data_IF_098663677883
#
_entry.id   IF_098663677883
#
_cell.length_a   1.000
_cell.length_b   1.000
_cell.length_c   1.000
_cell.angle_alpha   90.00
_cell.angle_beta   90.00
_cell.angle_gamma   90.00
#
_symmetry.space_group_name_H-M   'P 1'
#
loop_
_entity.id
_entity.type
_entity.pdbx_description
1 polymer ?
#
# COMPACT_ATOMS: atom_id res chain seq x y z
N UNK A 1 -3.21 5.03 28.46
CA UNK A 1 -3.16 4.24 27.02
C UNK A 1 -2.05 4.52 26.67
N UNK A 2 -1.10 4.59 26.43
CA UNK A 2 0.09 4.59 25.12
C UNK A 2 -0.46 4.17 23.65
N UNK A 3 -0.15 4.76 22.59
CA UNK A 3 -0.18 4.21 20.93
C UNK A 3 0.77 4.84 20.17
N UNK A 4 1.64 3.77 20.11
CA UNK A 4 2.64 4.06 19.22
C UNK A 4 2.60 3.63 17.76
N UNK A 5 3.22 3.92 16.99
CA UNK A 5 2.75 3.29 15.42
C UNK A 5 4.52 2.72 14.95
N UNK A 6 4.23 1.57 14.64
CA UNK A 6 5.22 0.77 14.11
C UNK A 6 5.64 0.16 13.15
N UNK A 7 6.63 0.00 12.22
CA UNK A 7 6.71 -0.05 10.97
C UNK A 7 7.57 -1.79 10.73
N UNK A 8 7.31 -2.55 9.94
CA UNK A 8 7.67 -4.25 10.02
C UNK A 8 8.21 -4.19 8.36
N UNK A 9 9.15 -4.37 8.31
CA UNK A 9 9.76 -4.44 6.50
C UNK A 9 9.17 -6.37 5.95
N UNK A 10 9.26 -6.35 5.31
CA UNK A 10 8.63 -8.06 4.95
C UNK A 10 9.83 -8.83 4.69
N UNK A 11 10.18 -9.97 5.20
CA UNK A 11 11.43 -10.73 4.96
C UNK A 11 11.53 -10.91 3.07
N UNK A 12 12.95 -11.05 3.08
CA UNK A 12 13.55 -11.33 1.78
C UNK A 12 12.94 -12.99 1.87
N UNK A 13 12.75 -13.21 0.12
CA UNK A 13 11.78 -14.63 -0.34
C UNK A 13 10.47 -14.93 0.42
N UNK A 14 9.93 -13.65 0.47
CA UNK A 14 8.72 -13.96 1.45
C UNK A 14 7.47 -13.22 0.28
N UNK A 15 6.48 -13.68 0.01
CA UNK A 15 5.39 -13.30 -0.54
C UNK A 15 5.24 -11.24 -0.10
N UNK A 16 5.68 -11.13 0.72
CA UNK A 16 5.65 -9.40 1.78
C UNK A 16 6.93 -8.81 1.43
N UNK A 17 8.45 -9.09 0.98
CA UNK A 17 9.22 -8.68 0.44
C UNK A 17 8.99 -6.98 -0.07
N UNK A 18 9.91 -6.13 0.60
CA UNK A 18 10.08 -4.85 -0.31
C UNK A 18 8.51 -4.00 0.10
N UNK A 19 7.77 -4.74 0.85
CA UNK A 19 6.12 -3.96 1.52
C UNK A 19 7.17 -3.58 3.32
N UNK A 20 6.22 -2.16 2.86
CA UNK A 20 6.23 -1.90 5.05
C UNK A 20 5.01 -2.19 5.35
N UNK A 21 4.94 -2.40 6.41
CA UNK A 21 3.74 -3.17 6.98
C UNK A 21 3.72 -1.94 8.01
N UNK A 22 2.74 -0.96 8.28
CA UNK A 22 2.18 0.00 9.48
C UNK A 22 1.62 -1.03 10.63
N UNK A 23 1.89 -0.51 11.71
CA UNK A 23 0.96 -1.37 12.58
C UNK A 23 0.80 -0.45 13.91
N UNK A 24 -0.18 -0.31 14.44
CA UNK A 24 -0.48 -0.01 15.98
C UNK A 24 -0.01 -0.80 16.90
N UNK A 25 0.47 -0.15 18.17
CA UNK A 25 0.77 -0.87 19.07
C UNK A 25 0.26 0.12 20.43
N UNK A 26 -0.71 -0.53 21.64
CA UNK A 26 -1.29 0.07 22.50
C UNK A 26 -0.49 -0.73 23.84
N UNK A 27 -0.41 0.15 24.12
CA UNK A 27 0.26 -0.13 25.82
C UNK A 27 -0.76 -0.05 26.69
N UNK A 28 -1.43 -1.67 27.20
CA UNK A 28 -2.59 -1.51 28.36
C UNK A 28 -1.91 -0.67 29.52
N UNK A 29 -2.80 -0.02 30.68
CA UNK A 29 -1.85 0.10 31.73
C UNK A 29 -1.32 -0.83 32.80
N UNK A 30 -1.98 -1.98 32.79
CA UNK A 30 -1.05 -3.11 33.37
C UNK A 30 0.01 -3.64 32.38
N UNK A 31 0.49 -3.03 31.68
CA UNK A 31 1.54 -3.79 31.56
C UNK A 31 3.00 -3.89 32.17
N UNK A 32 3.63 -5.04 32.75
CA UNK A 32 3.59 -5.82 31.53
C UNK A 32 3.12 -7.28 31.77
N UNK A 33 2.27 -6.96 32.93
CA UNK A 33 1.39 -8.20 33.50
C UNK A 33 -0.06 -8.32 32.19
N UNK A 34 -0.31 -7.42 31.21
CA UNK A 34 -1.06 -7.50 30.11
C UNK A 34 0.03 -7.27 28.92
N UNK A 35 -0.60 -8.48 27.90
CA UNK A 35 0.17 -8.00 26.42
C UNK A 35 -0.38 -6.93 25.80
N UNK A 36 1.05 -6.01 25.09
CA UNK A 36 0.51 -4.78 24.15
C UNK A 36 -0.34 -4.92 22.92
N UNK A 37 -1.45 -4.38 22.86
CA UNK A 37 -2.26 -4.86 21.80
C UNK A 37 -2.17 -4.12 20.86
N UNK A 38 -1.78 -5.41 19.33
CA UNK A 38 -1.26 -4.95 18.28
C UNK A 38 -2.25 -5.37 17.03
N UNK A 39 -2.40 -4.63 15.85
CA UNK A 39 -2.87 -4.76 14.74
C UNK A 39 -2.52 -3.99 13.56
N UNK A 40 -2.70 -4.91 12.53
CA UNK A 40 -2.05 -3.91 11.37
C UNK A 40 -3.01 -2.99 10.97
N UNK A 41 -2.27 -1.78 10.74
CA UNK A 41 -2.85 -0.38 9.55
C UNK A 41 -2.69 -0.90 7.87
N UNK A 42 -1.46 -1.71 7.63
CA UNK A 42 -1.72 -2.00 6.31
C UNK A 42 -2.45 -3.12 6.37
N UNK A 43 -3.28 -2.83 5.32
CA UNK A 43 -4.31 -4.69 4.87
C UNK A 43 -2.80 -5.32 4.49
N UNK A 44 -3.19 -6.38 5.11
CA UNK A 44 -1.89 -8.13 4.43
C UNK A 44 -2.97 -8.99 3.71
N UNK A 45 -2.74 -9.80 3.30
CA UNK A 45 -3.44 -11.29 2.90
C UNK A 45 -2.27 -12.34 3.90
N UNK A 46 -2.95 -12.54 4.61
CA UNK A 46 -2.66 -13.68 5.58
C UNK A 46 -3.57 -14.51 6.33
N UNK A 47 -3.24 -15.91 6.79
CA UNK A 47 -4.02 -16.59 6.95
C UNK A 47 -4.40 -16.46 8.56
N UNK A 48 -3.50 -16.14 9.60
CA UNK A 48 -3.13 -15.41 11.07
C UNK A 48 -3.71 -14.32 11.49
N UNK A 49 -3.74 -13.01 10.04
CA UNK A 49 -4.44 -11.71 10.37
C UNK A 49 -5.45 -11.38 9.29
N UNK A 50 -6.67 -10.85 10.02
CA UNK A 50 -7.83 -10.55 9.26
C UNK A 50 -7.64 -9.11 8.43
N UNK A 51 -8.78 -9.02 8.06
CA UNK A 51 -9.01 -7.82 7.77
C UNK A 51 -9.19 -6.16 8.00
N UNK A 52 -9.52 -6.61 9.59
CA UNK A 52 -9.59 -5.36 10.65
C UNK A 52 -7.75 -5.32 11.50
N UNK A 53 -7.10 -5.75 10.60
CA UNK A 53 -5.57 -6.27 11.18
C UNK A 53 -5.44 -6.77 12.06
N UNK A 54 -6.57 -7.37 12.95
CA UNK A 54 -5.81 -8.72 14.29
C UNK A 54 -5.17 -9.71 13.50
N UNK A 55 -4.35 -10.13 14.64
CA UNK A 55 -3.23 -10.89 14.51
C UNK A 55 -3.63 -12.16 15.89
N UNK A 56 -4.02 -13.46 15.03
CA UNK A 56 -3.81 -14.73 15.94
C UNK A 56 -2.25 -15.20 16.24
N UNK A 57 -1.56 -14.78 17.34
CA UNK A 57 -0.29 -14.57 18.36
C UNK A 57 -0.64 -15.19 19.60
N UNK A 58 -0.19 -16.19 19.90
CA UNK A 58 -0.19 -16.41 21.40
C UNK A 58 0.49 -15.47 22.02
N UNK A 59 1.46 -15.46 22.25
CA UNK A 59 2.68 -14.34 23.08
C UNK A 59 1.47 -12.73 23.00
N UNK A 60 0.55 -12.70 22.30
CA UNK A 60 -0.22 -11.73 22.27
C UNK A 60 -1.88 -11.92 23.34
N UNK A 61 -1.82 -13.01 23.52
CA UNK A 61 -2.59 -13.86 24.69
C UNK A 61 -1.77 -14.18 25.79
N UNK A 62 -3.38 -13.42 26.93
CA UNK A 62 -2.22 -14.51 28.83
C UNK A 62 -2.65 -16.00 28.38
N UNK A 63 -2.28 -16.60 29.45
CA UNK A 63 -2.72 -17.76 29.56
C UNK A 63 -4.14 -18.24 30.40
N UNK A 64 -4.45 -19.46 30.15
CA UNK A 64 -3.67 -20.83 29.73
C UNK A 64 -3.71 -20.37 28.09
N UNK A 65 -4.72 -19.22 27.03
CA UNK A 65 -4.74 -19.55 25.89
C UNK A 65 -3.34 -18.80 25.14
N UNK A 66 -2.62 -18.49 25.73
CA UNK A 66 -1.94 -17.69 24.99
C UNK A 66 -0.49 -17.88 25.60
N UNK A 67 0.52 -17.08 25.52
CA UNK A 67 2.06 -17.13 25.77
C UNK A 67 2.83 -15.78 26.49
N UNK A 68 2.03 -15.46 26.51
CA UNK A 68 2.26 -13.91 26.98
C UNK A 68 2.88 -13.80 28.94
N UNK A 69 4.04 -13.38 28.59
CA UNK A 69 4.64 -13.48 30.22
C UNK A 69 5.28 -12.24 30.33
N UNK A 70 5.23 -11.44 32.22
CA UNK A 70 6.16 -10.36 31.73
C UNK A 70 7.38 -9.86 31.17
N UNK A 71 8.31 -11.14 31.58
CA UNK A 71 9.48 -10.94 30.67
C UNK A 71 9.95 -11.04 29.54
N UNK A 72 8.65 -10.62 28.45
CA UNK A 72 8.47 -10.97 27.28
C UNK A 72 8.52 -9.11 26.98
N UNK A 73 8.78 -8.71 26.10
CA UNK A 73 8.89 -7.28 25.78
C UNK A 73 8.16 -6.67 23.83
N UNK A 74 8.36 -5.78 23.67
CA UNK A 74 7.13 -5.12 22.58
C UNK A 74 8.29 -6.08 21.51
N UNK A 75 9.71 -5.72 21.79
CA UNK A 75 10.76 -5.81 20.59
C UNK A 75 10.26 -7.35 20.20
N UNK A 76 10.16 -8.45 21.45
CA UNK A 76 10.27 -9.63 21.02
C UNK A 76 9.30 -10.23 20.90
N UNK A 77 8.05 -9.71 20.84
CA UNK A 77 6.75 -9.48 20.15
C UNK A 77 6.95 -9.15 18.85
N UNK A 78 7.34 -8.09 18.44
CA UNK A 78 7.35 -7.63 16.84
C UNK A 78 8.18 -8.71 15.94
N UNK A 79 8.76 -9.28 16.82
CA UNK A 79 9.98 -9.75 16.21
C UNK A 79 9.47 -11.20 15.72
N UNK A 80 8.55 -12.00 16.78
CA UNK A 80 7.04 -12.83 16.36
C UNK A 80 6.74 -12.89 15.45
N UNK A 81 5.83 -11.47 15.15
CA UNK A 81 5.41 -11.20 14.59
C UNK A 81 6.05 -11.44 12.96
N UNK A 82 7.10 -10.88 12.76
CA UNK A 82 7.93 -11.08 11.45
C UNK A 82 8.13 -12.13 11.05
N UNK A 83 8.35 -13.16 12.25
CA UNK A 83 8.65 -14.55 12.34
C UNK A 83 7.25 -15.39 11.18
N UNK A 84 5.75 -14.95 12.24
CA UNK A 84 4.45 -15.37 11.56
C UNK A 84 4.31 -15.40 10.38
N UNK A 85 4.89 -13.63 9.63
CA UNK A 85 4.18 -13.53 8.45
C UNK A 85 5.38 -14.09 7.23
N UNK A 86 6.49 -14.56 7.92
CA UNK A 86 7.39 -15.73 7.04
C UNK A 86 6.71 -16.90 7.42
N UNK A 87 6.38 -17.43 8.50
CA UNK A 87 5.97 -18.61 8.68
C UNK A 87 4.82 -18.67 9.22
N UNK A 88 3.24 -18.57 8.59
CA UNK A 88 2.01 -18.64 8.98
C UNK A 88 1.62 -19.97 9.36
N UNK A 89 0.95 -20.22 10.51
CA UNK A 89 0.39 -21.13 11.40
C UNK A 89 -0.82 -21.11 10.89
N UNK A 90 -1.43 -22.34 9.67
CA UNK A 90 -2.27 -22.56 8.84
C UNK A 90 -3.38 -23.37 9.88
N UNK A 91 -3.01 -24.23 11.10
CA UNK A 91 -3.73 -25.25 11.75
C UNK A 91 -4.72 -24.06 12.78
N UNK A 92 -4.56 -22.61 13.07
CA UNK A 92 -5.38 -21.77 13.66
C UNK A 92 -5.42 -20.89 12.81
N UNK A 93 -6.17 -20.55 12.11
CA UNK A 93 -6.33 -19.36 11.14
C UNK A 93 -7.61 -18.20 11.44
N UNK A 94 -7.14 -17.24 11.29
CA UNK A 94 -8.49 -16.30 11.40
C UNK A 94 -9.00 -16.10 10.15
N UNK A 95 -8.61 -16.51 9.26
CA UNK A 95 -9.15 -16.36 7.76
C UNK A 95 -8.67 -18.10 7.12
N UNK A 96 -10.09 -18.58 6.85
CA UNK A 96 -9.82 -20.06 6.63
C UNK A 96 -9.95 -20.58 5.17
N UNK A 97 -9.94 -19.48 4.45
CA UNK A 97 -10.32 -19.46 3.29
C UNK A 97 -8.71 -19.06 2.63
N UNK A 98 -8.19 -17.90 3.01
CA UNK A 98 -6.77 -17.99 2.66
C UNK A 98 -5.69 -19.23 3.48
N UNK A 99 -5.71 -19.47 4.48
CA UNK A 99 -5.56 -20.71 5.38
C UNK A 99 -5.46 -21.92 4.48
N UNK A 100 -6.48 -22.39 3.93
CA UNK A 100 -6.90 -23.59 2.70
C UNK A 100 -6.02 -23.21 1.72
N UNK A 101 -5.94 -21.41 0.77
CA UNK A 101 -5.35 -21.86 0.21
C UNK A 101 -3.88 -21.71 0.22
N UNK A 102 -3.17 -21.34 1.29
CA UNK A 102 -1.98 -21.94 1.51
C UNK A 102 -1.64 -23.20 1.80
N UNK A 103 -2.24 -23.88 2.37
CA UNK A 103 -2.22 -25.15 2.49
C UNK A 103 -2.46 -26.34 1.05
N UNK A 104 -3.51 -25.73 0.34
CA UNK A 104 -3.45 -26.54 -0.90
C UNK A 104 -2.98 -26.29 -2.52
N UNK A 105 -3.06 -24.48 -2.29
CA UNK A 105 -2.61 -23.94 -3.42
C UNK A 105 -1.57 -22.84 -2.80
N UNK A 106 -0.70 -23.47 -2.81
CA UNK A 106 0.44 -22.53 -2.10
C UNK A 106 1.04 -21.50 -3.81
N UNK A 107 1.18 -22.01 -4.34
CA UNK A 107 1.62 -20.75 -5.78
C UNK A 107 0.34 -19.84 -5.76
N UNK A 108 -0.53 -20.21 -5.46
CA UNK A 108 -1.67 -18.77 -5.91
C UNK A 108 -1.90 -18.44 -4.53
N UNK A 109 -1.75 -18.74 -3.38
CA UNK A 109 -1.48 -18.19 -2.21
C UNK A 109 -0.41 -16.91 -2.34
N UNK A 110 1.29 -17.60 -2.97
CA UNK A 110 1.85 -16.80 -2.99
C UNK A 110 1.96 -15.42 -3.97
N UNK A 111 1.24 -15.75 -5.25
CA UNK A 111 0.92 -14.83 -6.34
C UNK A 111 0.10 -13.46 -5.30
N UNK A 112 -1.14 -14.01 -4.50
CA UNK A 112 -2.21 -13.34 -4.91
C UNK A 112 -1.56 -12.44 -3.01
N UNK A 113 -0.65 -12.57 -2.44
CA UNK A 113 -0.02 -12.36 -1.11
C UNK A 113 1.30 -11.18 -1.47
N UNK A 114 1.50 -11.16 -3.07
CA UNK A 114 2.54 -10.32 -3.51
C UNK A 114 1.41 -9.42 -4.07
N UNK A 115 0.88 -9.70 -4.64
CA UNK A 115 -0.44 -8.50 -5.28
C UNK A 115 -0.97 -7.67 -4.40
N UNK A 116 -1.48 -8.38 -3.14
CA UNK A 116 -1.40 -7.35 -2.13
C UNK A 116 -0.77 -6.89 -1.22
N UNK A 117 0.69 -7.01 -1.13
CA UNK A 117 2.23 -6.26 -1.31
C UNK A 117 2.39 -5.01 -1.78
N UNK A 118 2.10 -5.36 -3.30
CA UNK A 118 2.39 -4.21 -3.83
C UNK A 118 0.99 -3.07 -3.87
N UNK A 119 0.26 -3.67 -3.40
CA UNK A 119 -1.08 -2.71 -3.28
C UNK A 119 -0.73 -2.19 -2.28
N UNK A 120 -0.79 -2.33 -1.42
CA UNK A 120 -1.15 -1.76 0.27
C UNK A 120 0.25 -1.46 0.95
N UNK A 121 1.26 -2.43 1.10
CA UNK A 121 2.55 -2.36 1.47
C UNK A 121 3.86 -1.34 0.85
N UNK A 122 3.74 -1.12 -0.33
CA UNK A 122 4.43 -0.30 -1.43
C UNK A 122 4.21 1.14 -0.88
N UNK A 123 5.25 2.10 -0.68
CA UNK A 123 4.80 3.68 -1.06
C UNK A 123 5.27 4.00 -2.05
N UNK A 124 4.16 4.71 -3.01
CA UNK A 124 3.85 5.21 -4.07
C UNK A 124 5.03 6.17 -3.62
N UNK A 125 6.34 6.12 -4.25
CA UNK A 125 6.88 7.46 -4.21
C UNK A 125 6.20 8.67 -4.68
N UNK A 126 5.97 9.93 -3.97
CA UNK A 126 5.54 10.95 -4.49
C UNK A 126 6.39 11.68 -5.02
N UNK A 127 6.50 11.32 -6.40
CA UNK A 127 7.53 11.65 -7.93
C UNK A 127 6.96 13.20 -7.77
N UNK A 128 6.64 14.08 -7.99
CA UNK A 128 6.67 15.43 -8.71
C UNK A 128 4.89 15.78 -8.99
N UNK A 129 4.65 17.08 -7.99
CA UNK A 129 3.74 17.76 -8.00
C UNK A 129 4.48 18.85 -7.23
N UNK A 130 4.91 19.27 -7.91
CA UNK A 130 5.40 21.04 -8.00
C UNK A 130 5.78 21.26 -9.46
N UNK A 131 4.03 21.55 -9.84
CA UNK A 131 3.70 22.06 -11.34
C UNK A 131 4.25 23.34 -11.47
N UNK A 132 5.38 23.65 -11.48
CA UNK A 132 5.54 25.30 -11.77
C UNK A 132 4.46 26.37 -12.40
N UNK A 133 3.76 26.99 -12.09
CA UNK A 133 3.15 28.21 -12.90
C UNK A 133 3.63 29.03 -13.72
N UNK A 134 4.11 28.43 -15.24
CA UNK A 134 4.77 29.52 -16.34
C UNK A 134 3.22 30.46 -15.59
N UNK A 135 3.50 31.45 -15.70
CA UNK A 135 3.24 33.43 -16.23
C UNK A 135 2.78 34.29 -15.49
N UNK A 136 3.41 35.28 -15.75
CA UNK A 136 3.17 36.64 -15.84
C UNK A 136 3.81 37.83 -16.67
N UNK A 137 3.52 38.85 -17.56
CA UNK A 137 4.21 39.19 -18.51
C UNK A 137 5.21 40.14 -18.09
N UNK A 138 5.72 40.51 -19.07
CA UNK A 138 6.63 41.81 -19.68
C UNK A 138 5.80 43.22 -19.66
N UNK A 139 6.06 43.87 -19.06
CA UNK A 139 5.46 45.29 -19.46
C UNK A 139 6.48 46.53 -19.72
N UNK A 140 6.11 46.65 -21.24
CA UNK A 140 7.13 48.48 -21.46
C UNK A 140 7.63 47.70 -22.56
N UNK A 141 7.98 48.42 -23.68
CA UNK A 141 7.22 50.09 -23.83
C UNK A 141 6.97 50.32 -25.22
N UNK A 142 6.50 51.69 -25.52
CA UNK A 142 6.60 52.64 -26.92
C UNK A 142 6.15 52.23 -28.15
N UNK A 143 4.96 52.94 -28.45
CA UNK A 143 4.79 53.86 -30.03
C UNK A 143 5.52 53.12 -31.39
N UNK A 144 4.99 53.31 -32.31
CA UNK A 144 5.33 53.64 -33.75
C UNK A 144 4.17 52.99 -34.57
N UNK A 145 3.22 53.60 -35.25
CA UNK A 145 3.05 54.18 -36.70
C UNK A 145 3.58 54.09 -37.38
N UNK A 146 2.86 53.50 -38.29
CA UNK A 146 2.45 54.09 -39.74
C UNK A 146 1.75 53.37 -41.11
N UNK A 147 0.29 53.51 -41.76
CA UNK A 147 0.35 53.53 -42.73
C UNK A 147 0.36 52.73 -43.76
N UNK A 148 -0.54 52.01 -44.65
CA UNK A 148 -1.11 51.87 -45.99
C UNK A 148 -1.00 50.57 -46.63
N UNK A 149 -2.14 49.95 -46.96
CA UNK A 149 -2.78 49.69 -48.50
C UNK A 149 -2.30 47.94 -48.78
N UNK A 150 -3.49 47.64 -49.00
CA UNK A 150 -4.27 47.11 -50.28
C UNK A 150 -3.37 45.64 -50.29
N UNK A 151 -4.47 44.55 -50.86
CA UNK A 151 -4.16 43.53 -52.07
C UNK A 151 -3.79 42.42 -51.64
N UNK A 152 -4.42 40.86 -52.13
CA UNK A 152 -5.33 40.89 -53.29
C UNK A 152 -5.53 39.55 -53.02
N UNK A 153 -7.32 38.63 -52.99
CA UNK A 153 -7.96 38.03 -53.16
C UNK A 153 -6.95 36.47 -53.30
N UNK A 154 -7.66 34.85 -53.87
CA UNK A 154 -8.31 34.12 -53.89
C UNK A 154 -8.28 32.94 -53.51
N UNK A 155 -9.91 32.72 -53.33
CA UNK A 155 -10.78 31.42 -53.89
C UNK A 155 -9.89 29.87 -53.83
N UNK A 156 -10.79 28.76 -53.52
CA UNK A 156 -12.07 28.21 -52.95
C UNK A 156 -12.05 26.75 -53.37
N UNK A 157 -12.67 25.98 -53.05
CA UNK A 157 -13.21 24.45 -53.15
C UNK A 157 -12.60 23.64 -52.59
N UNK A 158 -13.16 22.67 -51.73
CA UNK A 158 -14.06 21.90 -51.99
C UNK A 158 -14.01 20.62 -52.88
N UNK A 159 -14.35 19.65 -53.10
CA UNK A 159 -15.02 19.11 -51.97
C UNK A 159 -15.44 17.63 -52.40
N UNK A 160 -15.55 16.43 -51.58
CA UNK A 160 -15.92 15.00 -51.56
C UNK A 160 -15.11 13.93 -52.39
N UNK A 161 -15.22 12.78 -51.63
CA UNK A 161 -15.88 11.46 -51.24
C UNK A 161 -15.91 10.36 -52.53
N UNK A 162 -15.43 9.17 -51.98
CA UNK A 162 -16.32 8.25 -52.69
C UNK A 162 -15.43 7.14 -51.94
N UNK A 163 -15.41 5.88 -50.58
CA UNK A 163 -16.57 4.98 -50.64
C UNK A 163 -16.32 3.75 -52.07
N UNK A 164 -16.64 2.55 -51.24
CA UNK A 164 -16.58 1.27 -51.78
C UNK A 164 -15.31 -0.10 -52.03
N UNK A 165 -15.59 -0.69 -51.89
CA UNK A 165 -15.94 -1.90 -50.67
C UNK A 165 -15.62 -3.29 -51.09
N UNK A 166 -15.95 -4.65 -50.16
CA UNK A 166 -16.20 -6.17 -50.82
C UNK A 166 -15.13 -6.49 -50.77
N UNK A 167 -14.35 -7.76 -50.00
CA UNK A 167 -14.60 -8.63 -50.24
C UNK A 167 -15.02 -9.58 -48.80
#
# INVERSE_FOLDING_TARGET
MICELVEILGAADTPYEKGVFKLEVSIPERYPFEPPQIRFLTPIYHPNIDSAGRICLDVLKLPPKGAWRPSLNIATVLTSIQLLMSEPNPDDPLMADISSEFKYNKPVFLKNARQWTEKHAKQKQKADEEEMPEDLPEAGDSEACNTTQKRKARQLGGIEKKFHSDA
#
